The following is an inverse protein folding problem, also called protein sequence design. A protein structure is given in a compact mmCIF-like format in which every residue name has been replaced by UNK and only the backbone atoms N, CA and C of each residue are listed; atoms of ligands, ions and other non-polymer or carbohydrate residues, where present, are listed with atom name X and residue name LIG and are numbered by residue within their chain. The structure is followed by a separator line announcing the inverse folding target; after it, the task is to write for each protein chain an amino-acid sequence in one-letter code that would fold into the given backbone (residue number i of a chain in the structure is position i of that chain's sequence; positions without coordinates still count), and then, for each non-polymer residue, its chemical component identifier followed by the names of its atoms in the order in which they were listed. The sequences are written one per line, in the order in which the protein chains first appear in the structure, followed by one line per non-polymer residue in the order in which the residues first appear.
data_IF_045421926827
#
_entry.id   IF_045421926827
#
_cell.length_a   1.000
_cell.length_b   1.000
_cell.length_c   1.000
_cell.angle_alpha   90.00
_cell.angle_beta   90.00
_cell.angle_gamma   90.00
#
_symmetry.space_group_name_H-M   'P 1'
#
loop_
_entity.id
_entity.type
_entity.pdbx_description
1 polymer ?
#
# COMPACT_ATOMS: atom_id res chain seq x y z
N UNK A 1 -11.65 13.53 -7.38
CA UNK A 1 -11.75 12.60 -7.82
C UNK A 1 -10.75 11.39 -7.50
N UNK A 2 -10.74 10.76 -8.31
CA UNK A 2 -10.02 9.65 -8.74
C UNK A 2 -9.39 8.64 -9.76
N UNK A 3 -8.45 8.38 -10.15
CA UNK A 3 -8.51 7.37 -11.07
C UNK A 3 -8.17 5.69 -10.39
N UNK A 4 -8.39 4.83 -11.10
CA UNK A 4 -8.41 3.53 -10.95
C UNK A 4 -7.56 3.12 -11.82
N UNK A 5 -6.32 2.04 -11.04
CA UNK A 5 -5.50 0.94 -11.87
C UNK A 5 -5.53 -0.04 -11.40
N UNK A 6 -6.12 -1.00 -12.12
CA UNK A 6 -5.72 -2.39 -11.89
C UNK A 6 -4.40 -2.84 -11.90
N UNK A 7 -4.71 -3.65 -10.39
CA UNK A 7 -3.42 -4.44 -9.81
C UNK A 7 -3.68 -5.86 -10.32
N UNK A 8 -4.46 -6.60 -10.81
CA UNK A 8 -4.71 -8.00 -11.16
C UNK A 8 -4.10 -8.74 -12.04
N UNK A 9 -3.69 -9.64 -11.64
CA UNK A 9 -2.32 -10.18 -12.25
C UNK A 9 -1.09 -10.17 -12.27
N UNK A 10 -0.75 -8.15 -11.51
CA UNK A 10 0.59 -7.76 -11.28
C UNK A 10 1.18 -9.15 -10.58
N UNK A 11 2.90 -9.14 -10.99
CA UNK A 11 3.55 -9.55 -9.99
C UNK A 11 4.04 -8.66 -8.65
N UNK A 12 4.64 -8.83 -7.63
CA UNK A 12 5.05 -9.12 -6.36
C UNK A 12 5.78 -7.62 -6.88
N UNK A 13 6.65 -7.41 -7.47
CA UNK A 13 7.55 -6.66 -8.70
C UNK A 13 7.54 -5.27 -9.18
N UNK A 14 6.14 -5.81 -9.51
CA UNK A 14 5.31 -4.87 -10.40
C UNK A 14 4.64 -4.09 -9.52
N UNK A 15 3.91 -4.52 -8.61
CA UNK A 15 3.56 -3.97 -7.46
C UNK A 15 4.15 -3.03 -6.89
N UNK A 16 5.06 -3.35 -6.73
CA UNK A 16 6.11 -2.57 -5.96
C UNK A 16 6.74 -1.18 -6.48
N UNK A 17 6.47 -1.72 -8.10
CA UNK A 17 7.50 -0.51 -9.09
C UNK A 17 5.85 0.61 -8.95
N UNK A 18 4.98 0.01 -9.44
CA UNK A 18 3.79 1.15 -9.05
C UNK A 18 3.38 1.68 -7.89
N UNK A 19 4.12 1.10 -6.64
CA UNK A 19 3.93 1.99 -5.40
C UNK A 19 5.06 3.35 -5.47
N UNK A 20 5.96 3.40 -6.45
CA UNK A 20 7.05 4.40 -6.60
C UNK A 20 6.68 5.36 -6.99
N UNK A 21 5.38 5.43 -7.67
CA UNK A 21 5.04 6.22 -8.76
C UNK A 21 4.22 7.54 -7.61
N UNK A 22 4.03 6.89 -6.83
CA UNK A 22 3.33 8.19 -5.67
C UNK A 22 3.75 7.87 -4.11
N UNK A 23 3.25 8.84 -3.55
CA UNK A 23 3.25 8.30 -1.76
C UNK A 23 2.04 7.77 -1.40
N UNK A 24 2.09 6.86 -0.99
CA UNK A 24 0.86 5.73 -0.04
C UNK A 24 0.89 6.21 1.10
N UNK A 25 -0.15 6.03 1.78
CA UNK A 25 -0.54 6.17 3.24
C UNK A 25 0.41 5.84 4.27
N UNK A 26 1.56 4.58 4.29
CA UNK A 26 2.60 4.37 4.93
C UNK A 26 3.94 5.31 4.74
N UNK A 27 4.07 5.94 3.66
CA UNK A 27 4.97 7.28 2.96
C UNK A 27 4.49 8.36 3.53
N UNK A 28 3.34 8.99 4.35
CA UNK A 28 3.04 10.18 4.83
C UNK A 28 3.53 10.31 6.01
N UNK A 29 3.46 9.50 6.82
CA UNK A 29 4.03 9.24 8.15
C UNK A 29 5.74 9.74 8.24
N UNK A 30 6.20 8.60 7.50
CA UNK A 30 7.67 9.31 7.02
C UNK A 30 7.88 10.66 6.72
N UNK A 31 7.17 10.73 5.86
CA UNK A 31 7.57 11.98 5.20
C UNK A 31 7.41 13.36 6.35
N UNK A 32 6.16 13.21 7.27
CA UNK A 32 5.84 14.27 8.57
C UNK A 32 6.97 14.24 9.61
N UNK A 33 7.60 12.86 9.38
CA UNK A 33 9.22 12.87 10.39
C UNK A 33 8.25 12.05 11.88
N UNK A 34 6.68 11.14 11.47
CA UNK A 34 6.38 10.86 12.48
C UNK A 34 6.72 9.49 12.57
N UNK A 35 7.76 8.37 11.70
CA UNK A 35 7.50 7.37 11.29
C UNK A 35 8.86 6.87 12.36
N UNK A 36 9.06 6.50 13.56
CA UNK A 36 10.41 6.37 14.34
C UNK A 36 11.19 5.42 13.21
N UNK A 37 10.72 4.57 12.51
CA UNK A 37 11.66 3.42 11.67
C UNK A 37 12.12 3.94 10.36
N UNK A 38 11.70 4.58 9.83
CA UNK A 38 11.47 5.30 8.47
C UNK A 38 11.63 6.98 7.89
N UNK A 39 12.90 7.74 7.45
CA UNK A 39 13.20 9.04 7.39
C UNK A 39 12.03 9.58 6.39
N UNK A 40 12.00 10.75 5.91
CA UNK A 40 11.92 11.33 4.83
C UNK A 40 12.68 11.12 3.58
N UNK A 41 13.85 11.03 4.17
CA UNK A 41 15.32 11.14 3.27
C UNK A 41 14.89 9.48 2.57
N UNK A 42 14.73 8.66 3.42
CA UNK A 42 14.61 7.11 3.03
C UNK A 42 13.92 7.17 1.95
N UNK A 43 12.59 7.71 2.28
CA UNK A 43 11.18 7.55 1.17
C UNK A 43 11.54 8.07 -0.08
N UNK A 44 12.54 9.77 0.12
CA UNK A 44 12.87 9.87 -1.21
C UNK A 44 13.73 9.15 -2.26
N UNK A 45 14.76 8.60 -1.62
CA UNK A 45 15.87 7.88 -1.96
C UNK A 45 14.72 6.58 -2.88
N UNK A 46 13.92 5.78 -1.85
CA UNK A 46 13.14 5.12 -2.57
C UNK A 46 12.34 5.13 -3.59
N UNK A 47 11.74 6.31 -3.61
CA UNK A 47 10.88 7.21 -4.41
C UNK A 47 11.91 7.23 -6.23
N UNK A 48 13.25 7.65 -5.81
CA UNK A 48 13.57 8.15 -7.17
C UNK A 48 14.69 7.00 -7.57
N UNK A 49 14.78 6.53 -6.79
CA UNK A 49 16.61 5.31 -6.65
C UNK A 49 15.46 4.30 -7.69
N UNK A 50 16.06 3.77 -9.28
CA UNK A 50 15.72 2.63 -10.31
C UNK A 50 15.76 1.56 -9.63
N UNK A 51 15.14 0.85 -9.62
CA UNK A 51 14.76 -0.58 -9.09
C UNK A 51 13.81 -0.65 -8.26
N UNK A 52 13.46 -2.21 -7.80
CA UNK A 52 12.65 -2.19 -6.46
C UNK A 52 13.71 -3.23 -5.93
N UNK A 53 13.68 -2.82 -4.62
CA UNK A 53 14.17 -3.28 -3.27
C UNK A 53 13.01 -4.02 -2.45
N UNK A 54 13.10 -5.46 -2.56
CA UNK A 54 12.36 -6.24 -1.50
C UNK A 54 12.81 -5.92 -0.02
N UNK A 55 11.90 -5.86 1.15
CA UNK A 55 12.16 -5.92 2.07
C UNK A 55 11.41 -6.81 3.08
N UNK A 56 11.38 -8.11 3.31
CA UNK A 56 10.49 -8.78 4.11
C UNK A 56 10.86 -9.19 5.28
N UNK A 57 9.85 -9.55 6.09
CA UNK A 57 10.12 -10.14 7.36
C UNK A 57 9.14 -10.65 8.29
N UNK A 58 9.40 -11.18 9.41
CA UNK A 58 8.31 -12.07 9.70
C UNK A 58 6.95 -11.16 10.00
N UNK A 59 7.32 -9.84 10.38
CA UNK A 59 5.59 -9.59 11.07
C UNK A 59 4.90 -8.92 9.86
N UNK A 60 6.08 -8.84 8.59
CA UNK A 60 5.45 -8.62 7.17
C UNK A 60 4.52 -9.84 6.99
N UNK A 61 5.08 -10.99 6.83
CA UNK A 61 4.45 -12.13 6.77
C UNK A 61 3.12 -12.49 7.31
N UNK A 62 3.42 -12.11 8.59
CA UNK A 62 2.34 -12.60 9.33
C UNK A 62 0.67 -11.93 9.17
N UNK A 63 1.20 -10.65 8.61
CA UNK A 63 -0.03 -9.49 8.04
C UNK A 63 -0.46 -10.05 7.11
N UNK A 64 0.12 -10.60 5.84
CA UNK A 64 -0.25 -11.23 4.46
C UNK A 64 -1.08 -12.64 5.15
N UNK A 65 -0.52 -13.72 5.79
CA UNK A 65 -0.98 -14.97 6.36
C UNK A 65 -2.27 -14.35 6.73
N UNK A 66 -2.08 -13.60 7.83
CA UNK A 66 -3.55 -12.91 8.51
C UNK A 66 -4.78 -12.62 7.76
N UNK A 67 -4.35 -11.70 6.86
CA UNK A 67 -5.56 -10.68 6.29
C UNK A 67 -6.87 -11.23 5.96
N UNK A 68 -6.71 -12.42 5.80
CA UNK A 68 -8.20 -12.90 5.17
C UNK A 68 -9.04 -13.08 6.85
N UNK A 69 -8.14 -13.80 7.41
CA UNK A 69 -8.81 -13.91 8.99
C UNK A 69 -9.17 -12.72 9.65
N UNK A 70 -8.53 -11.28 9.35
CA UNK A 70 -8.77 -10.62 9.75
C UNK A 70 -10.01 -9.88 9.47
N UNK A 71 -9.94 -10.35 7.74
CA UNK A 71 -11.84 -9.74 7.08
C UNK A 71 -12.58 -10.11 7.34
N UNK A 72 -12.75 -11.34 7.78
CA UNK A 72 -13.48 -12.57 8.48
C UNK A 72 -13.89 -12.10 9.58
N UNK A 73 -13.32 -11.84 10.41
CA UNK A 73 -13.76 -11.27 11.75
C UNK A 73 -14.46 -9.95 11.38
N UNK A 74 -13.85 -9.07 10.74
CA UNK A 74 -14.35 -7.88 10.45
C UNK A 74 -16.03 -7.90 10.33
N UNK A 75 -16.10 -8.81 9.07
CA UNK A 75 -17.87 -8.94 8.90
C UNK A 75 -18.49 -9.45 9.56
N UNK A 76 -18.04 -10.81 10.76
CA UNK A 76 -18.98 -11.16 11.95
C UNK A 76 -18.91 -10.08 12.61
N UNK A 77 -18.31 -9.20 13.36
CA UNK A 77 -18.33 -8.31 14.32
C UNK A 77 -19.29 -7.19 13.65
N UNK A 78 -19.30 -6.18 12.50
CA UNK A 78 -19.47 -5.83 11.93
C UNK A 78 -21.04 -6.04 11.22
N UNK A 79 -21.12 -6.62 10.61
CA UNK A 79 -22.07 -7.23 9.80
C UNK A 79 -21.89 -6.84 8.06
N UNK A 80 -20.94 -5.82 8.21
CA UNK A 80 -20.42 -5.42 6.79
C UNK A 80 -19.55 -6.30 5.93
N UNK A 81 -19.96 -6.21 4.64
CA UNK A 81 -19.11 -6.95 3.89
C UNK A 81 -18.29 -6.37 3.05
N UNK A 82 -16.93 -7.07 2.98
CA UNK A 82 -15.56 -6.93 2.27
C UNK A 82 -14.72 -7.79 1.31
N UNK A 83 -15.00 -7.09 0.30
CA UNK A 83 -13.86 -7.74 -0.73
C UNK A 83 -12.72 -7.22 -0.90
N UNK A 84 -11.93 -8.64 -1.56
CA UNK A 84 -10.61 -8.37 -2.28
C UNK A 84 -10.38 -6.83 -2.99
N UNK A 85 -9.79 -5.87 -2.79
CA UNK A 85 -9.42 -4.95 -4.38
C UNK A 85 -7.88 -5.48 -4.95
N UNK A 86 -8.25 -5.73 -5.89
CA UNK A 86 -7.21 -5.44 -7.06
C UNK A 86 -6.81 -3.90 -7.79
N UNK A 87 -7.18 -2.97 -6.64
CA UNK A 87 -6.95 -1.71 -7.79
C UNK A 87 -5.95 -0.45 -7.03
N UNK A 88 -5.49 0.04 -7.60
CA UNK A 88 -4.66 1.20 -6.40
C UNK A 88 -5.53 2.72 -7.13
N UNK A 89 -5.72 3.47 -6.33
CA UNK A 89 -6.18 4.50 -6.82
C UNK A 89 -5.27 5.62 -6.48
N UNK A 90 -6.16 6.78 -7.26
CA UNK A 90 -4.73 7.41 -7.74
C UNK A 90 -5.38 9.46 -7.53
N UNK A 91 -5.40 10.15 -6.88
CA UNK A 91 -5.87 11.68 -7.04
C UNK A 91 -5.89 12.49 -8.26
N UNK A 92 -6.57 12.53 -8.88
CA UNK A 92 -6.92 13.56 -10.14
C UNK A 92 -6.83 14.69 -9.50
N UNK A 93 -6.67 15.20 -8.75
CA UNK A 93 -6.15 16.88 -8.13
C UNK A 93 -5.02 16.70 -7.64
N UNK A 94 -4.34 15.76 -7.07
CA UNK A 94 -3.03 15.47 -6.72
C UNK A 94 -2.40 14.06 -6.71
N UNK A 95 -2.23 13.90 -8.15
CA UNK A 95 -1.30 13.08 -8.60
C UNK A 95 -0.52 12.33 -7.96
N UNK A 96 0.14 12.91 -7.41
CA UNK A 96 1.11 11.52 -5.99
C UNK A 96 0.54 11.36 -4.92
N UNK A 97 -0.55 11.49 -4.88
CA UNK A 97 -1.65 10.54 -3.74
C UNK A 97 -2.00 9.26 -4.23
N UNK A 98 -1.81 8.41 -4.04
CA UNK A 98 -2.15 7.11 -3.98
C UNK A 98 -2.68 6.30 -3.22
N UNK A 99 -3.28 5.18 -3.03
CA UNK A 99 -4.08 4.34 -2.40
C UNK A 99 -3.86 3.37 -2.43
N UNK A 100 -3.55 1.86 -2.27
CA UNK A 100 -3.76 1.10 -2.50
C UNK A 100 -4.08 -0.31 -1.30
N UNK A 101 -5.60 -0.65 -1.09
CA UNK A 101 -6.52 -1.15 -0.58
C UNK A 101 -6.45 -2.41 -0.56
N UNK A 102 -6.31 -3.00 0.70
CA UNK A 102 -6.50 -4.83 0.85
C UNK A 102 -7.70 -5.08 0.39
N UNK A 103 -8.55 -4.52 1.09
CA UNK A 103 -10.38 -4.85 1.16
C UNK A 103 -10.72 -3.63 0.87
N UNK A 104 -12.00 -3.82 0.32
CA UNK A 104 -12.98 -2.53 0.16
C UNK A 104 -14.50 -3.37 0.70
#
# INVERSE_FOLDING_TARGET
MYETVSTKGMSHEEGLRMRKTGIGGSDAGAICGLNPYVSAMEVFQDKTTEGVKEVDNESMRQGRDLEDYVARRFMEETGLKVRRSNVMYRSQENPFMIADVDRL
#
